data_IF_537377046870
#
_entry.id   IF_537377046870
#
_cell.length_a   1.000
_cell.length_b   1.000
_cell.length_c   1.000
_cell.angle_alpha   90.00
_cell.angle_beta   90.00
_cell.angle_gamma   90.00
#
_symmetry.space_group_name_H-M   'P 1'
#
loop_
_entity.id
_entity.type
_entity.pdbx_description
1 polymer ?
#
# COMPACT_ATOMS: atom_id res chain seq x y z
N UNK A 1 -4.51 -12.96 -8.62
CA UNK A 1 -4.88 -13.00 -7.76
C UNK A 1 -4.12 -14.46 -6.90
N UNK A 2 -3.73 -14.66 -5.71
CA UNK A 2 -2.97 -15.33 -5.38
C UNK A 2 -3.48 -15.92 -4.11
N UNK A 3 -3.72 -17.08 -3.72
CA UNK A 3 -3.89 -17.90 -2.38
C UNK A 3 -2.50 -17.34 -1.36
N UNK A 4 -2.84 -16.78 -0.57
CA UNK A 4 -2.07 -15.65 0.36
C UNK A 4 -1.08 -17.01 1.24
N UNK A 5 -1.66 -18.06 1.61
CA UNK A 5 -1.00 -19.05 2.18
C UNK A 5 -0.04 -19.81 1.63
N UNK A 6 -0.52 -20.64 0.70
CA UNK A 6 0.31 -21.32 -0.82
C UNK A 6 1.52 -20.61 -1.80
N UNK A 7 0.99 -19.31 -2.31
CA UNK A 7 1.44 -19.01 -3.30
C UNK A 7 0.86 -19.69 -4.76
N UNK A 8 -0.30 -20.19 -4.68
CA UNK A 8 -0.84 -20.63 -5.92
C UNK A 8 -1.35 -19.39 -6.04
N UNK A 9 -1.21 -18.92 -7.82
CA UNK A 9 -2.35 -18.09 -8.59
C UNK A 9 -3.01 -19.13 -8.50
N UNK A 10 -4.23 -18.28 -8.77
CA UNK A 10 -5.83 -18.74 -8.98
C UNK A 10 -6.42 -17.55 -10.45
N UNK A 11 -6.16 -16.41 -10.24
CA UNK A 11 -6.13 -16.13 -11.21
C UNK A 11 -4.94 -14.70 -11.58
N UNK A 12 -4.65 -15.16 -13.27
CA UNK A 12 -3.73 -13.83 -13.58
C UNK A 12 -4.42 -13.85 -15.11
N UNK A 13 -5.34 -12.39 -15.27
CA UNK A 13 -5.42 -11.99 -16.38
C UNK A 13 -5.65 -10.43 -16.82
N UNK A 14 -5.48 -10.33 -17.76
CA UNK A 14 -5.35 -8.57 -18.63
C UNK A 14 -6.37 -8.24 -19.65
N UNK A 15 -6.64 -7.28 -19.56
CA UNK A 15 -7.51 -7.05 -20.91
C UNK A 15 -6.77 -5.51 -21.55
N UNK A 16 -6.16 -5.59 -22.94
CA UNK A 16 -7.01 -6.66 -23.69
C UNK A 16 -6.31 -7.82 -23.56
N UNK A 17 -7.07 -8.75 -24.15
CA UNK A 17 -6.18 -10.67 -24.14
C UNK A 17 -5.35 -10.86 -24.56
N UNK A 18 -4.62 -11.76 -24.24
CA UNK A 18 -3.13 -11.82 -24.60
C UNK A 18 -3.40 -12.02 -26.10
N UNK A 19 -4.26 -12.80 -26.68
CA UNK A 19 -4.20 -13.08 -27.95
C UNK A 19 -4.05 -11.53 -28.89
N UNK A 20 -4.53 -10.44 -28.63
CA UNK A 20 -4.81 -9.27 -28.95
C UNK A 20 -3.37 -8.12 -28.39
N UNK A 21 -3.17 -8.39 -26.96
CA UNK A 21 -1.50 -8.07 -26.53
C UNK A 21 -0.79 -9.02 -26.20
N UNK A 22 0.67 -9.26 -26.81
CA UNK A 22 1.48 -10.43 -26.12
C UNK A 22 2.32 -10.01 -24.92
N UNK A 23 1.70 -8.48 -24.47
CA UNK A 23 2.89 -7.54 -23.48
C UNK A 23 2.50 -8.26 -22.26
N UNK A 24 3.00 -9.47 -21.46
CA UNK A 24 2.75 -9.77 -19.89
C UNK A 24 2.64 -8.78 -18.85
N UNK A 25 1.70 -8.68 -18.18
CA UNK A 25 1.18 -8.49 -17.00
C UNK A 25 2.39 -8.24 -16.08
N UNK A 26 2.90 -9.26 -16.20
CA UNK A 26 4.15 -10.07 -15.02
C UNK A 26 5.18 -8.83 -15.24
N UNK A 27 5.76 -8.00 -16.52
CA UNK A 27 6.60 -7.16 -16.80
C UNK A 27 6.42 -5.76 -16.27
N UNK A 28 4.99 -5.57 -16.16
CA UNK A 28 4.80 -3.55 -16.59
C UNK A 28 4.39 -3.34 -14.96
N UNK A 29 6.13 -2.38 -15.20
CA UNK A 29 5.94 -1.56 -13.82
C UNK A 29 5.08 -0.14 -14.30
N UNK A 30 4.29 -0.10 -13.00
CA UNK A 30 3.43 1.30 -13.40
C UNK A 30 3.19 2.26 -12.21
N UNK A 31 3.14 3.45 -12.26
CA UNK A 31 3.12 4.44 -10.79
C UNK A 31 2.14 4.18 -9.85
N UNK A 32 2.67 3.36 -9.05
CA UNK A 32 1.65 3.21 -7.63
C UNK A 32 0.47 3.83 -6.87
N UNK A 33 1.33 5.42 -6.77
CA UNK A 33 0.76 6.14 -5.86
C UNK A 33 0.37 5.80 -4.89
N UNK A 34 -1.03 6.18 -4.08
CA UNK A 34 -1.61 5.83 -2.63
C UNK A 34 -1.55 4.60 -3.00
N UNK A 35 -1.59 3.45 -3.36
CA UNK A 35 -0.70 1.46 -3.04
C UNK A 35 0.09 1.54 -2.34
N UNK A 36 1.38 2.62 -2.65
CA UNK A 36 2.59 2.44 -1.83
C UNK A 36 2.56 2.83 -0.32
N UNK A 37 1.85 3.29 -0.21
CA UNK A 37 1.50 4.30 1.26
C UNK A 37 2.03 2.82 2.85
N UNK A 38 1.62 2.27 2.26
CA UNK A 38 1.28 0.92 3.22
C UNK A 38 3.03 0.59 3.60
N UNK A 39 4.24 0.54 2.70
CA UNK A 39 5.13 0.58 3.23
C UNK A 39 6.16 1.77 4.06
N UNK A 40 5.10 2.74 3.90
CA UNK A 40 5.49 3.79 4.87
C UNK A 40 4.74 3.58 6.12
N UNK A 41 3.85 3.52 5.88
CA UNK A 41 3.45 2.38 7.59
C UNK A 41 3.99 1.51 7.98
N UNK A 42 4.50 0.79 7.12
CA UNK A 42 5.10 -0.63 7.72
C UNK A 42 6.90 0.10 8.32
N UNK A 43 7.07 0.80 7.52
CA UNK A 43 8.48 1.32 8.37
C UNK A 43 8.21 2.12 9.26
N UNK A 44 6.96 2.32 9.53
CA UNK A 44 6.60 3.46 10.88
C UNK A 44 6.32 2.64 12.26
N UNK A 45 5.72 1.35 11.75
CA UNK A 45 5.45 0.38 13.08
C UNK A 45 6.94 -0.28 12.94
N UNK A 46 7.53 -0.21 12.22
CA UNK A 46 9.46 -1.09 12.37
C UNK A 46 10.12 -0.32 12.89
N UNK A 47 9.96 1.40 12.90
CA UNK A 47 10.68 2.45 14.27
C UNK A 47 10.10 2.55 15.20
N UNK A 48 8.94 1.50 15.87
CA UNK A 48 8.39 1.66 16.94
C UNK A 48 7.03 2.65 17.26
N UNK A 49 7.04 3.44 15.72
CA UNK A 49 5.48 3.63 16.10
C UNK A 49 4.26 2.90 15.96
N UNK A 50 3.08 3.50 16.12
CA UNK A 50 1.70 3.30 16.59
C UNK A 50 0.89 3.59 15.91
N UNK A 51 0.19 2.76 14.88
CA UNK A 51 -0.82 3.79 14.07
C UNK A 51 -2.24 4.41 14.95
N UNK A 52 -2.66 3.70 16.24
CA UNK A 52 -3.90 4.61 16.87
C UNK A 52 -2.99 5.55 18.00
N UNK A 53 -2.90 6.02 19.01
CA UNK A 53 -3.12 6.59 20.17
C UNK A 53 -3.64 6.05 20.99
N UNK A 54 -4.47 5.15 20.91
CA UNK A 54 -5.13 4.57 21.74
C UNK A 54 -4.46 2.90 22.24
N UNK A 55 -3.70 2.30 21.14
CA UNK A 55 -3.01 1.06 21.07
C UNK A 55 -1.83 1.68 21.93
N UNK A 56 -1.67 0.33 22.86
CA UNK A 56 -0.72 0.09 24.55
C UNK A 56 0.53 0.43 23.58
N UNK A 57 1.54 1.14 24.44
CA UNK A 57 2.88 1.77 24.20
C UNK A 57 3.09 3.13 24.46
N UNK A 58 4.25 3.45 24.21
CA UNK A 58 4.80 4.94 24.56
C UNK A 58 5.51 5.53 22.83
N UNK A 59 5.22 4.64 22.15
CA UNK A 59 5.53 5.03 20.59
C UNK A 59 4.86 6.41 20.06
N UNK A 60 5.43 6.95 19.08
CA UNK A 60 4.66 7.73 18.42
C UNK A 60 3.47 7.70 17.51
N UNK A 61 2.07 8.42 17.52
CA UNK A 61 1.13 7.76 16.85
C UNK A 61 0.53 8.98 15.87
N UNK A 62 1.48 10.07 15.96
CA UNK A 62 0.61 11.05 15.34
C UNK A 62 1.19 12.05 14.17
N UNK A 63 0.23 12.65 13.38
CA UNK A 63 0.75 12.71 12.09
C UNK A 63 0.53 14.73 11.88
N UNK A 64 0.94 14.78 11.07
CA UNK A 64 0.83 16.41 10.83
C UNK A 64 0.17 16.46 9.42
N UNK A 65 -1.22 17.00 9.20
CA UNK A 65 -1.96 16.67 8.36
C UNK A 65 -2.32 18.63 7.97
N UNK A 66 -1.68 19.04 8.14
CA UNK A 66 -1.67 20.97 9.12
C UNK A 66 -2.69 21.78 8.74
N UNK A 67 -3.72 22.00 9.64
CA UNK A 67 -5.25 22.61 9.46
C UNK A 67 -5.36 23.55 9.64
N UNK A 68 -3.79 24.46 9.48
CA UNK A 68 -3.75 25.84 9.47
C UNK A 68 -3.51 26.62 8.65
N UNK A 69 -4.38 25.84 7.34
CA UNK A 69 -4.42 26.46 5.80
C UNK A 69 -5.83 26.10 5.75
N UNK A 70 -6.87 26.71 4.80
CA UNK A 70 -8.20 26.48 4.31
C UNK A 70 -7.79 26.03 2.90
N UNK A 71 -8.67 26.23 1.66
CA UNK A 71 -8.46 25.44 0.21
C UNK A 71 -7.42 25.60 -0.45
N UNK A 72 -5.82 26.53 0.33
CA UNK A 72 -4.90 26.37 0.04
C UNK A 72 -3.90 25.20 -0.52
N UNK A 73 -2.45 25.58 -0.59
CA UNK A 73 -1.44 24.82 -0.43
C UNK A 73 -0.93 24.93 0.88
N UNK A 74 -0.85 23.56 0.75
CA UNK A 74 -0.12 23.13 2.43
C UNK A 74 1.40 24.18 2.61
N UNK A 75 1.73 23.74 4.15
CA UNK A 75 3.09 24.31 4.11
C UNK A 75 4.40 23.28 3.82
N UNK A 76 3.67 22.05 3.65
CA UNK A 76 4.87 20.93 3.77
C UNK A 76 4.80 21.47 1.78
N UNK A 77 6.35 21.27 1.32
CA UNK A 77 6.79 21.23 0.13
C UNK A 77 8.19 20.26 0.30
N UNK A 78 8.63 20.08 -0.94
CA UNK A 78 9.58 18.80 -1.15
C UNK A 78 10.40 19.98 -2.40
N UNK A 79 11.72 19.69 -2.23
CA UNK A 79 12.72 20.16 -3.63
C UNK A 79 12.13 19.44 -4.42
N UNK A 80 12.44 20.40 -5.48
CA UNK A 80 12.26 19.31 -6.62
C UNK A 80 13.75 20.01 -7.93
N UNK A 81 14.54 19.41 -7.21
CA UNK A 81 15.79 19.55 -8.48
C UNK A 81 16.70 20.31 -8.08
N UNK A 82 17.50 21.07 -9.03
CA UNK A 82 18.61 21.61 -8.63
C UNK A 82 17.77 23.09 -8.87
N UNK A 83 17.26 23.73 -9.31
CA UNK A 83 16.66 25.13 -9.50
C UNK A 83 15.90 25.75 -8.05
N UNK A 84 15.89 25.25 -7.42
CA UNK A 84 15.08 25.50 -5.83
C UNK A 84 13.73 25.53 -6.32
N UNK A 85 12.78 25.02 -6.96
CA UNK A 85 11.37 24.95 -6.79
C UNK A 85 11.15 23.87 -5.94
N UNK A 86 10.12 23.98 -5.86
CA UNK A 86 9.12 23.33 -4.41
C UNK A 86 7.69 23.04 -4.71
N UNK A 87 7.64 21.38 -4.90
CA UNK A 87 6.52 20.93 -4.84
C UNK A 87 5.34 21.12 -3.60
N UNK A 88 4.46 21.98 -3.54
CA UNK A 88 3.51 21.79 -2.31
C UNK A 88 3.05 20.41 -2.39
N UNK A 89 2.92 19.42 -1.19
CA UNK A 89 2.31 18.70 -0.96
C UNK A 89 0.70 18.96 -0.63
N UNK A 90 -0.04 17.99 -1.21
CA UNK A 90 -2.15 18.64 -1.45
C UNK A 90 -2.33 17.37 -1.21
N UNK A 91 -3.28 17.20 -0.15
CA UNK A 91 -4.71 15.73 -0.26
C UNK A 91 -5.39 16.43 -1.10
N UNK A 92 -6.45 15.16 -1.21
CA UNK A 92 -7.46 15.27 -2.40
C UNK A 92 -8.55 15.93 -2.06
N UNK A 93 -9.11 16.92 -3.07
CA UNK A 93 -10.18 16.98 -2.22
C UNK A 93 -11.67 16.26 -2.34
N UNK A 94 -12.17 15.73 -1.11
CA UNK A 94 -13.28 15.00 -0.46
C UNK A 94 -14.25 15.61 -0.40
N UNK A 95 -15.50 14.93 -1.10
CA UNK A 95 -16.41 15.76 -0.65
C UNK A 95 -17.34 15.29 0.44
N UNK A 96 -17.17 16.65 1.69
CA UNK A 96 -17.65 15.89 3.15
C UNK A 96 -16.51 15.70 3.66
N UNK A 97 -15.78 16.15 3.31
CA UNK A 97 -13.82 15.98 3.98
C UNK A 97 -13.61 17.11 4.31
N UNK A 98 -12.64 17.78 5.16
CA UNK A 98 -11.93 18.88 5.32
C UNK A 98 -10.51 18.71 4.43
N UNK A 99 -10.38 19.20 3.55
CA UNK A 99 -8.82 19.06 3.04
C UNK A 99 -7.80 19.01 4.24
N UNK A 100 -7.61 19.48 4.92
CA UNK A 100 -6.54 19.14 6.47
C UNK A 100 -7.45 19.10 7.62
N UNK A 101 -6.59 18.25 7.94
CA UNK A 101 -7.00 18.08 9.35
C UNK A 101 -6.55 18.40 10.85
N UNK A 102 -5.21 18.94 10.18
CA UNK A 102 -4.13 19.24 11.48
C UNK A 102 -3.94 17.80 11.84
N UNK A 103 -3.37 18.15 13.38
CA UNK A 103 -2.07 17.07 13.71
C UNK A 103 -3.31 15.85 13.94
N UNK A 104 -3.42 14.41 13.29
CA UNK A 104 -4.25 13.00 13.25
C UNK A 104 -3.44 11.96 13.44
N UNK A 105 -4.08 10.91 14.10
CA UNK A 105 -3.70 9.61 14.25
C UNK A 105 -2.66 8.91 12.98
N UNK A 106 -1.95 8.42 12.66
CA UNK A 106 -1.35 7.48 11.58
C UNK A 106 -2.37 6.57 10.82
N UNK A 107 -3.25 5.86 11.69
CA UNK A 107 -4.34 5.30 11.08
C UNK A 107 -5.48 5.92 10.08
N UNK A 108 -5.80 7.38 11.11
CA UNK A 108 -6.85 8.16 10.31
C UNK A 108 -5.72 9.06 8.74
N UNK A 109 -4.45 8.89 9.25
CA UNK A 109 -3.90 9.33 7.40
C UNK A 109 -4.07 8.37 6.94
N UNK A 110 -3.53 6.91 7.11
CA UNK A 110 -3.63 6.03 6.02
C UNK A 110 -5.33 5.48 5.85
N UNK A 111 -6.31 5.90 6.91
CA UNK A 111 -7.93 5.17 6.04
C UNK A 111 -7.86 6.41 5.39
N UNK A 112 -7.63 7.60 5.75
CA UNK A 112 -8.42 8.66 4.40
C UNK A 112 -6.94 8.87 3.58
N UNK A 113 -6.28 8.16 3.56
CA UNK A 113 -5.10 8.10 2.52
C UNK A 113 -4.43 9.66 2.29
N UNK A 114 -4.14 10.32 3.39
CA UNK A 114 -3.91 11.57 3.36
C UNK A 114 -1.69 11.68 2.91
N UNK A 115 -1.85 12.64 1.68
CA UNK A 115 -0.81 12.76 1.19
C UNK A 115 0.22 13.56 2.38
N UNK A 116 -0.69 14.44 2.55
CA UNK A 116 0.08 15.40 3.51
C UNK A 116 0.78 14.94 4.95
N UNK A 117 -0.47 14.18 6.14
CA UNK A 117 0.18 13.44 6.73
C UNK A 117 0.87 13.00 6.63
N UNK A 118 1.35 11.85 5.19
CA UNK A 118 1.95 11.16 5.38
C UNK A 118 3.29 11.44 5.01
N UNK A 119 3.53 12.51 3.98
CA UNK A 119 4.71 12.74 3.90
C UNK A 119 5.05 13.83 4.94
N UNK A 120 4.47 14.30 5.75
CA UNK A 120 4.91 14.63 7.02
C UNK A 120 5.58 13.84 8.01
N UNK A 121 5.44 12.71 8.10
CA UNK A 121 6.31 11.66 9.30
C UNK A 121 7.69 11.04 7.80
N UNK A 122 7.88 11.66 7.07
CA UNK A 122 8.98 11.72 6.33
C UNK A 122 10.07 12.95 6.74
N UNK A 123 11.21 12.05 6.80
CA UNK A 123 12.60 13.24 6.91
C UNK A 123 13.11 13.87 5.97
N UNK A 124 13.19 14.92 6.26
CA UNK A 124 14.25 15.89 5.57
C UNK A 124 12.89 17.35 5.02
N UNK A 125 11.23 16.73 5.67
CA UNK A 125 10.39 17.66 5.34
C UNK A 125 10.38 18.44 6.68
N UNK A 126 10.52 19.61 6.13
CA UNK A 126 10.39 20.95 7.15
C UNK A 126 9.24 21.03 7.58
N UNK A 127 8.91 22.12 8.60
CA UNK A 127 8.22 22.49 9.38
C UNK A 127 6.54 21.31 9.86
N UNK A 128 7.15 20.50 9.43
CA UNK A 128 5.79 19.45 9.85
C UNK A 128 6.18 19.06 11.72
N UNK A 129 4.78 19.32 12.04
CA UNK A 129 4.52 18.24 13.93
C UNK A 129 4.36 17.45 13.91
N UNK A 130 4.79 16.56 12.97
CA UNK A 130 5.25 14.57 13.09
C UNK A 130 6.06 14.53 14.45
N UNK A 131 5.22 13.26 14.84
CA UNK A 131 6.19 12.81 16.18
C UNK A 131 7.01 11.94 16.13
N UNK A 132 7.59 11.52 14.68
CA UNK A 132 8.77 10.95 14.31
C UNK A 132 8.30 11.02 12.46
N UNK A 133 9.94 10.54 12.79
CA UNK A 133 10.41 10.22 10.98
C UNK A 133 11.10 9.98 10.73
N UNK A 134 10.73 8.97 9.23
CA UNK A 134 10.99 8.05 8.29
C UNK A 134 11.96 8.63 7.26
N UNK A 135 12.82 8.22 6.86
CA UNK A 135 14.10 8.41 6.12
C UNK A 135 13.02 7.46 4.73
N UNK A 136 13.62 7.94 3.45
CA UNK A 136 13.10 7.33 2.29
C UNK A 136 13.85 6.21 2.10
N UNK A 137 15.05 5.94 2.69
CA UNK A 137 15.68 4.50 3.02
C UNK A 137 15.22 3.94 3.42
N UNK A 138 14.73 3.92 4.81
CA UNK A 138 13.32 3.07 5.60
C UNK A 138 12.41 2.62 4.70
N UNK A 139 11.88 3.30 4.00
CA UNK A 139 10.47 2.64 3.14
C UNK A 139 11.69 1.97 2.40
N UNK A 140 12.21 2.34 1.50
CA UNK A 140 12.40 1.31 0.52
C UNK A 140 12.91 0.06 0.73
N UNK A 141 13.70 0.39 1.89
CA UNK A 141 14.26 -0.99 2.53
C UNK A 141 13.08 -2.41 3.19
N UNK A 142 12.16 -1.59 3.57
CA UNK A 142 10.54 -1.94 4.45
C UNK A 142 10.11 -2.71 2.71
N UNK A 143 9.87 -2.07 1.60
CA UNK A 143 9.37 -2.26 0.53
C UNK A 143 10.51 -3.48 -0.23
N UNK A 144 11.75 -3.77 -0.05
CA UNK A 144 12.73 -4.43 -0.78
C UNK A 144 12.24 -5.48 0.06
N UNK A 145 13.03 -5.76 1.57
CA UNK A 145 12.50 -6.86 2.39
C UNK A 145 11.43 -7.74 1.93
N UNK A 146 10.00 -6.93 1.53
CA UNK A 146 9.00 -7.74 1.21
C UNK A 146 8.76 -8.07 -0.11
N UNK A 147 10.15 -8.04 -1.28
CA UNK A 147 10.72 -8.20 -1.92
C UNK A 147 10.45 -7.79 -3.38
N UNK A 148 10.04 -5.96 -3.30
CA UNK A 148 9.93 -5.16 -4.23
C UNK A 148 10.91 -4.77 -4.98
N UNK A 149 11.54 -4.81 -6.23
CA UNK A 149 12.79 -4.30 -6.60
C UNK A 149 12.64 -2.89 -6.81
N UNK A 150 13.90 -2.29 -6.02
CA UNK A 150 14.10 -1.30 -6.15
C UNK A 150 13.98 -0.42 -7.49
N UNK A 151 13.72 0.67 -8.43
CA UNK A 151 14.75 1.18 -9.18
C UNK A 151 16.03 1.82 -9.19
N UNK A 152 16.30 1.68 -10.11
CA UNK A 152 17.92 2.26 -10.22
C UNK A 152 18.12 3.73 -10.44
N UNK A 153 16.42 4.34 -10.43
CA UNK A 153 16.55 5.98 -10.20
C UNK A 153 15.70 6.53 -9.44
N UNK A 154 16.67 7.02 -8.17
CA UNK A 154 16.09 7.65 -6.55
C UNK A 154 14.72 8.29 -6.85
N UNK A 155 13.75 7.72 -6.35
CA UNK A 155 12.35 8.21 -6.38
C UNK A 155 12.08 9.54 -5.64
N UNK A 156 13.09 9.80 -4.76
CA UNK A 156 12.74 10.67 -4.03
C UNK A 156 11.80 10.74 -3.13
N UNK A 157 11.56 11.57 -2.04
CA UNK A 157 10.98 11.97 -0.75
C UNK A 157 9.30 11.21 -0.96
N UNK A 158 8.97 11.53 -2.68
CA UNK A 158 7.35 11.10 -2.66
C UNK A 158 7.11 9.82 -2.57
N UNK A 159 8.11 8.92 -2.65
CA UNK A 159 7.94 7.39 -2.79
C UNK A 159 6.87 7.36 -1.27
N UNK A 160 7.25 8.13 -0.19
CA UNK A 160 5.84 7.64 0.92
C UNK A 160 5.00 7.85 0.39
N UNK A 161 4.22 8.92 -1.03
CA UNK A 161 3.27 8.52 -1.59
C UNK A 161 2.88 7.89 -2.80
N UNK A 162 3.77 7.34 -3.03
CA UNK A 162 3.94 6.61 -4.36
C UNK A 162 4.49 7.11 -5.43
N UNK A 163 5.39 7.80 -5.09
CA UNK A 163 5.94 8.04 -7.05
C UNK A 163 7.08 7.45 -6.99
N UNK A 164 6.93 5.62 -7.24
CA UNK A 164 7.58 4.86 -7.60
C UNK A 164 6.29 3.82 -8.56
N UNK A 165 7.57 3.13 -9.41
CA UNK A 165 6.86 2.47 -10.37
C UNK A 165 7.18 0.85 -9.86
N UNK A 166 6.14 -0.07 -9.42
CA UNK A 166 6.41 -1.42 -9.34
C UNK A 166 4.92 -2.80 -10.17
N UNK A 167 5.67 -3.39 -10.33
CA UNK A 167 4.94 -4.68 -10.88
C UNK A 167 3.77 -5.07 -10.36
N UNK A 168 2.51 -5.25 -10.72
CA UNK A 168 1.39 -5.91 -10.30
C UNK A 168 1.62 -6.91 -9.42
N UNK A 169 2.57 -7.82 -9.58
CA UNK A 169 3.15 -9.55 -9.13
C UNK A 169 4.09 -9.05 -7.94
N UNK A 170 5.10 -7.95 -7.76
CA UNK A 170 5.74 -7.54 -6.76
C UNK A 170 4.69 -7.20 -5.61
N UNK A 171 3.74 -6.19 -6.00
CA UNK A 171 2.66 -5.45 -5.01
C UNK A 171 2.23 -6.55 -4.47
N UNK A 172 1.26 -7.57 -5.78
CA UNK A 172 0.48 -8.92 -4.76
C UNK A 172 1.54 -9.58 -3.83
N UNK A 173 2.69 -10.09 -4.20
CA UNK A 173 3.83 -10.45 -3.16
C UNK A 173 4.29 -10.17 -1.75
N UNK A 174 4.87 -8.75 -2.15
CA UNK A 174 4.67 -8.10 -0.86
C UNK A 174 3.33 -7.96 0.14
N UNK A 175 2.24 -7.95 -0.23
CA UNK A 175 1.08 -8.03 0.50
C UNK A 175 0.85 -8.88 1.05
N UNK A 176 1.04 -10.35 0.04
CA UNK A 176 0.88 -11.49 1.02
C UNK A 176 1.79 -11.40 2.22
N UNK A 177 2.92 -11.05 2.51
CA UNK A 177 3.88 -11.16 3.56
C UNK A 177 3.17 -10.13 4.68
N UNK A 178 2.98 -8.79 3.80
CA UNK A 178 2.29 -8.05 4.96
C UNK A 178 1.12 -8.68 5.69
N UNK A 179 0.20 -9.25 5.15
CA UNK A 179 -0.63 -10.50 6.04
C UNK A 179 -0.40 -11.79 6.75
N UNK A 180 0.74 -12.04 6.31
CA UNK A 180 1.32 -13.22 6.94
C UNK A 180 2.59 -13.57 7.60
N UNK A 181 3.10 -12.52 7.67
CA UNK A 181 4.46 -12.04 7.85
C UNK A 181 5.94 -13.34 7.69
N UNK A 182 5.47 -14.00 6.70
CA UNK A 182 6.44 -15.32 6.01
C UNK A 182 6.27 -14.23 4.38
N UNK A 183 7.30 -15.16 3.60
CA UNK A 183 7.94 -15.12 2.37
C UNK A 183 6.70 -15.76 2.07
N UNK A 184 6.13 -15.55 0.76
CA UNK A 184 5.32 -17.02 -0.08
C UNK A 184 5.49 -16.78 -1.37
N UNK A 185 6.14 -17.39 -2.71
CA UNK A 185 7.07 -17.04 -3.42
C UNK A 185 5.32 -17.35 -4.39
N UNK A 186 4.64 -16.62 -5.34
CA UNK A 186 3.78 -16.62 -6.04
C UNK A 186 4.08 -17.87 -6.96
N UNK A 187 3.51 -18.99 -7.09
CA UNK A 187 3.65 -20.20 -8.44
C UNK A 187 2.48 -20.08 -9.58
N UNK A 188 2.46 -21.04 -10.83
CA UNK A 188 1.62 -21.10 -11.41
C UNK A 188 1.64 -22.33 -11.79
N UNK A 189 3.28 -23.28 -11.67
CA UNK A 189 2.58 -24.16 -12.45
C UNK A 189 2.38 -25.48 -10.47
N UNK A 190 1.25 -26.25 -10.81
CA UNK A 190 1.20 -27.10 -9.72
C UNK A 190 2.04 -28.73 -9.87
N UNK A 191 1.43 -29.42 -10.86
CA UNK A 191 3.07 -30.35 -10.97
C UNK A 191 3.54 -30.74 -12.22
N UNK A 192 4.25 -31.20 -12.84
CA UNK A 192 4.81 -31.57 -13.63
C UNK A 192 4.55 -33.16 -13.96
N UNK A 193 4.25 -33.72 -14.62
CA UNK A 193 4.44 -35.34 -15.34
C UNK A 193 4.61 -35.52 -16.62
N UNK A 194 4.94 -37.14 -16.20
CA UNK A 194 5.82 -37.25 -17.68
C UNK A 194 4.64 -38.10 -18.41
N UNK A 195 5.18 -38.58 -19.55
CA UNK A 195 4.01 -38.75 -20.96
C UNK A 195 3.47 -40.43 -19.70
N UNK A 196 3.54 -40.84 -18.98
CA UNK A 196 2.79 -42.11 -18.07
C UNK A 196 2.50 -41.47 -17.04
N UNK A 197 2.39 -40.25 -16.62
CA UNK A 197 1.27 -39.68 -16.12
C UNK A 197 2.07 -39.75 -14.21
N UNK A 198 3.16 -40.04 -14.34
CA UNK A 198 4.40 -39.79 -13.20
C UNK A 198 4.96 -38.71 -12.84
N UNK A 199 4.53 -38.26 -11.93
CA UNK A 199 5.18 -37.02 -11.29
C UNK A 199 6.66 -37.26 -11.19
N UNK A 200 7.15 -35.97 -12.04
CA UNK A 200 8.88 -35.29 -11.86
C UNK A 200 8.99 -34.69 -11.38
N UNK A 201 8.10 -33.80 -11.05
CA UNK A 201 7.96 -32.36 -10.07
C UNK A 201 6.45 -31.93 -9.54
N UNK A 202 6.49 -31.75 -8.43
CA UNK A 202 5.17 -31.13 -7.66
C UNK A 202 5.52 -29.68 -7.25
N UNK A 203 4.91 -28.54 -7.18
CA UNK A 203 5.22 -27.40 -5.84
C UNK A 203 4.74 -27.90 -4.84
N UNK A 204 6.19 -27.48 -3.88
CA UNK A 204 5.93 -27.82 -2.40
C UNK A 204 5.85 -26.83 -1.64
N UNK A 205 4.94 -26.72 -0.72
CA UNK A 205 4.60 -25.44 0.42
C UNK A 205 5.92 -25.81 0.92
N UNK A 206 7.05 -24.81 0.85
CA UNK A 206 8.19 -24.45 1.65
C UNK A 206 7.88 -23.81 3.23
N UNK A 207 8.43 -24.24 4.06
CA UNK A 207 8.34 -23.52 5.38
C UNK A 207 9.20 -22.36 5.15
N UNK A 208 8.87 -21.21 5.27
CA UNK A 208 9.59 -20.02 4.91
C UNK A 208 10.17 -19.12 6.45
N UNK A 209 11.06 -18.08 6.20
CA UNK A 209 11.54 -17.46 7.38
C UNK A 209 9.89 -16.44 7.71
N UNK A 210 10.15 -15.96 8.71
CA UNK A 210 9.56 -15.23 9.85
C UNK A 210 9.59 -14.12 9.53
N UNK A 211 9.98 -12.96 8.33
CA UNK A 211 10.26 -11.98 7.89
C UNK A 211 9.72 -10.94 8.94
N UNK A 212 8.50 -10.37 9.24
CA UNK A 212 7.87 -9.37 9.82
C UNK A 212 7.17 -10.41 11.23
N UNK A 213 7.38 -10.11 12.26
CA UNK A 213 7.31 -10.29 13.78
C UNK A 213 5.66 -10.16 13.37
N UNK A 214 4.94 -11.51 14.25
CA UNK A 214 3.28 -11.08 13.86
C UNK A 214 2.50 -10.41 14.23
N UNK A 215 2.68 -8.96 15.04
CA UNK A 215 2.34 -8.28 16.09
C UNK A 215 3.26 -6.65 15.27
N UNK A 216 3.44 -7.19 14.06
CA UNK A 216 3.50 -6.14 13.60
C UNK A 216 3.26 -6.75 11.75
N UNK A 217 2.95 -7.47 11.62
CA UNK A 217 1.53 -8.16 10.50
C UNK A 217 0.11 -7.68 11.08
N UNK A 218 -0.38 -8.51 12.30
CA UNK A 218 -1.22 -7.61 12.69
C UNK A 218 -1.40 -6.14 12.70
N UNK A 219 -0.85 -5.27 13.34
CA UNK A 219 -0.70 -3.84 13.35
C UNK A 219 -1.00 -3.64 11.90
N UNK A 220 0.07 -4.14 10.59
CA UNK A 220 -0.45 -3.50 9.30
C UNK A 220 -1.65 -3.92 8.43
N UNK A 221 -2.04 -4.97 9.16
CA UNK A 221 -3.05 -5.92 8.77
C UNK A 221 -4.39 -4.77 9.33
N UNK A 222 -4.18 -4.73 10.51
CA UNK A 222 -5.15 -3.70 10.78
C UNK A 222 -5.35 -2.39 10.43
N UNK A 223 -4.65 -2.16 9.74
CA UNK A 223 -4.87 -0.54 9.75
C UNK A 223 -5.12 -0.64 8.02
N UNK A 224 -4.63 -1.48 7.37
CA UNK A 224 -4.98 -1.86 5.82
C UNK A 224 -7.16 -2.17 5.75
N UNK A 225 -7.10 -3.01 7.04
CA UNK A 225 -8.48 -3.26 7.20
C UNK A 225 -9.75 -1.95 7.32
N UNK A 226 -8.79 -1.27 8.54
CA UNK A 226 -9.18 0.17 8.58
C UNK A 226 -9.52 1.02 6.97
N UNK A 227 -9.02 0.78 6.76
CA UNK A 227 -8.83 1.58 5.23
C UNK A 227 -10.38 1.46 3.80
N UNK A 228 -10.61 0.41 4.39
CA UNK A 228 -12.17 -0.90 3.73
C UNK A 228 -13.30 -0.50 4.79
N UNK A 229 -13.19 -0.64 6.07
CA UNK A 229 -14.12 -1.03 7.04
C UNK A 229 -14.33 -0.01 7.72
N UNK A 230 -13.62 1.26 8.00
CA UNK A 230 -14.36 2.42 8.92
C UNK A 230 -14.68 3.32 8.08
N UNK A 231 -15.54 4.24 8.23
CA UNK A 231 -16.43 5.18 7.71
C UNK A 231 -14.98 6.10 6.97
N UNK A 232 -15.37 7.04 5.77
CA UNK A 232 -14.06 8.08 5.09
C UNK A 232 -13.04 7.03 4.85
N UNK A 233 -13.17 5.76 5.01
CA UNK A 233 -11.57 5.06 4.33
C UNK A 233 -11.88 5.02 3.02
N UNK A 234 -10.82 5.28 2.26
CA UNK A 234 -11.00 5.20 0.58
C UNK A 234 -11.82 3.70 -0.24
N UNK A 235 -11.22 2.96 0.40
CA UNK A 235 -12.24 1.72 -0.17
C UNK A 235 -13.85 1.53 0.73
N UNK A 236 -14.23 2.44 1.48
CA UNK A 236 -15.58 2.25 2.22
C UNK A 236 -16.25 3.43 1.02
N UNK A 237 -15.99 4.84 1.21
CA UNK A 237 -16.27 6.04 0.64
C UNK A 237 -17.60 5.56 -0.32
N UNK A 238 -16.82 5.28 -1.29
CA UNK A 238 -17.99 4.59 -2.86
C UNK A 238 -18.25 3.37 -2.60
N UNK A 239 -18.47 2.48 -1.94
CA UNK A 239 -18.54 0.89 -2.20
C UNK A 239 -19.11 0.70 -0.66
N UNK A 240 -19.49 1.52 -0.04
CA UNK A 240 -20.13 0.89 1.50
C UNK A 240 -21.02 -0.73 1.29
N UNK A 241 -21.94 -0.25 0.48
CA UNK A 241 -22.59 -1.15 0.08
C UNK A 241 -22.20 -2.73 -0.79
N UNK A 242 -21.05 -2.66 -1.45
CA UNK A 242 -20.98 -3.42 -1.40
C UNK A 242 -19.76 -4.45 -1.04
N UNK A 243 -19.04 -3.67 0.02
CA UNK A 243 -18.18 -4.35 0.86
C UNK A 243 -19.11 -4.94 1.97
N UNK A 244 -20.33 -4.15 2.34
CA UNK A 244 -21.13 -4.79 3.47
C UNK A 244 -21.28 -6.19 2.85
N UNK A 245 -21.88 -6.22 1.71
CA UNK A 245 -22.20 -7.34 1.17
C UNK A 245 -21.20 -8.32 0.72
N UNK A 246 -20.06 -8.37 0.87
CA UNK A 246 -18.67 -9.66 1.16
C UNK A 246 -18.75 -10.49 2.16
N UNK A 247 -19.43 -9.86 2.84
CA UNK A 247 -19.82 -10.81 4.04
C UNK A 247 -18.53 -11.46 4.85
N UNK A 248 -17.22 -10.87 4.76
CA UNK A 248 -15.82 -11.19 5.56
C UNK A 248 -15.47 -9.70 5.24
N UNK A 249 -14.48 -10.08 5.98
CA UNK A 249 -13.55 -8.56 6.23
C UNK A 249 -11.91 -8.53 5.16
N UNK A 250 -12.21 -7.85 4.76
CA UNK A 250 -10.95 -7.21 4.15
C UNK A 250 -10.14 -6.18 4.35
N UNK A 251 -9.02 -6.26 4.23
CA UNK A 251 -7.56 -5.47 4.45
C UNK A 251 -7.58 -4.82 2.91
N UNK A 252 -7.31 -3.72 2.27
CA UNK A 252 -6.73 -3.17 1.34
C UNK A 252 -6.43 -1.83 1.64
N UNK A 253 -6.03 -1.00 -0.15
CA UNK A 253 -5.68 -0.20 0.09
C UNK A 253 -5.98 0.81 -1.86
N UNK A 254 -6.37 1.12 -1.77
CA UNK A 254 -6.79 1.99 -2.77
C UNK A 254 -5.28 3.14 -3.67
N UNK A 255 -5.08 2.99 -4.95
CA UNK A 255 -4.04 3.85 -5.31
C UNK A 255 -4.62 4.74 -6.88
N UNK A 256 -4.06 6.04 -6.53
CA UNK A 256 -4.30 6.89 -7.76
C UNK A 256 -3.68 7.76 -7.66
N UNK A 257 -2.41 7.33 -9.29
CA UNK A 257 -1.51 7.88 -9.63
C UNK A 257 -2.32 8.99 -10.93
N UNK A 258 -1.26 10.27 -10.38
CA UNK A 258 -1.67 11.38 -11.53
C UNK A 258 -0.26 11.63 -12.53
N UNK A 259 -0.36 12.50 -13.46
CA UNK A 259 0.52 13.41 -14.17
C UNK A 259 0.68 14.63 -13.34
N UNK A 260 1.72 15.45 -14.01
CA UNK A 260 2.50 16.83 -13.45
C UNK A 260 0.79 17.97 -13.41
N UNK A 261 -0.12 17.88 -14.16
CA UNK A 261 -1.06 18.51 -14.57
C UNK A 261 -2.19 17.59 -13.20
N UNK A 262 -2.04 16.63 -12.61
CA UNK A 262 -3.25 16.40 -11.72
C UNK A 262 -4.23 15.28 -12.28
N UNK A 263 -3.73 14.97 -13.67
CA UNK A 263 -5.21 14.15 -14.34
C UNK A 263 -4.69 12.87 -13.87
N UNK A 264 -5.74 11.78 -13.76
CA UNK A 264 -5.58 10.17 -13.51
C UNK A 264 -4.75 9.63 -14.93
N UNK A 265 -3.75 8.85 -14.15
CA UNK A 265 -2.74 7.82 -15.03
C UNK A 265 -2.98 6.70 -14.81
N UNK A 266 -3.03 6.02 -13.41
CA UNK A 266 -3.18 4.34 -12.78
C UNK A 266 -3.93 4.40 -11.85
N UNK A 267 -4.92 3.58 -11.73
CA UNK A 267 -5.78 3.35 -10.97
C UNK A 267 -5.16 1.69 -10.19
N UNK A 268 -4.97 1.57 -8.66
CA UNK A 268 -5.13 0.32 -7.97
C UNK A 268 -6.02 0.06 -7.46
N UNK A 269 -6.22 -1.12 -7.15
CA UNK A 269 -6.60 -1.50 -5.75
C UNK A 269 -5.69 -2.98 -5.25
N UNK A 270 -5.35 -2.77 -4.13
CA UNK A 270 -4.44 -4.31 -3.78
C UNK A 270 -5.51 -4.51 -2.84
N UNK A 271 -5.80 -5.81 -2.29
CA UNK A 271 -6.48 -5.97 -1.33
C UNK A 271 -6.62 -7.23 -1.18
N UNK A 272 -6.65 -7.97 0.53
CA UNK A 272 -6.51 -9.79 0.54
C UNK A 272 -7.55 -9.56 2.11
N UNK A 273 -7.89 -10.91 1.74
CA UNK A 273 -8.70 -11.77 2.65
C UNK A 273 -7.53 -12.78 3.35
N UNK A 274 -7.50 -13.26 4.58
CA UNK A 274 -6.79 -14.11 5.12
C UNK A 274 -6.07 -15.45 3.92
N UNK A 275 -6.75 -15.63 3.03
CA UNK A 275 -6.83 -16.58 2.37
C UNK A 275 -6.33 -16.35 0.67
N UNK A 276 -6.41 -15.13 0.58
CA UNK A 276 -6.45 -14.43 -0.69
C UNK A 276 -5.82 -13.11 -1.09
N UNK A 277 -4.97 -12.68 -1.72
CA UNK A 277 -4.66 -11.37 -1.92
C UNK A 277 -4.84 -11.30 -3.49
N UNK A 278 -5.10 -10.53 -3.94
CA UNK A 278 -5.78 -9.89 -5.17
C UNK A 278 -5.23 -8.27 -5.22
N UNK A 279 -4.40 -7.96 -6.60
CA UNK A 279 -4.15 -6.43 -6.96
C UNK A 279 -4.82 -6.55 -8.28
N UNK A 280 -5.47 -5.08 -8.56
CA UNK A 280 -5.91 -4.98 -9.77
C UNK A 280 -5.58 -3.26 -10.07
N UNK A 281 -4.98 -3.42 -11.30
CA UNK A 281 -4.58 -2.31 -12.10
C UNK A 281 -5.48 -2.04 -13.09
N UNK A 282 -5.99 -0.46 -13.74
CA UNK A 282 -6.47 0.14 -14.10
C UNK A 282 -5.82 1.23 -15.16
N UNK A 283 -5.06 0.91 -16.28
CA UNK A 283 -4.30 2.19 -16.72
C UNK A 283 -4.65 1.94 -18.50
N UNK A 284 -3.95 3.01 -19.26
CA UNK A 284 -3.52 2.96 -20.71
C UNK A 284 -1.90 2.48 -20.40
N UNK A 285 -1.78 1.62 -21.59
CA UNK A 285 -0.08 0.94 -21.63
C UNK A 285 0.37 2.29 -21.59
N UNK A 286 0.42 3.21 -22.87
CA UNK A 286 1.08 4.96 -22.45
C UNK A 286 0.50 5.56 -20.98
N UNK A 287 1.39 5.78 -20.53
CA UNK A 287 0.86 6.69 -19.19
C UNK A 287 0.28 7.78 -19.29
N UNK A 288 -0.65 7.80 -19.95
CA UNK A 288 -1.51 9.21 -20.16
C UNK A 288 -2.70 8.90 -19.50
N UNK A 289 -3.42 10.47 -19.56
CA UNK A 289 -4.55 10.45 -18.91
C UNK A 289 -5.38 9.53 -18.86
N UNK A 290 -6.50 9.05 -17.80
CA UNK A 290 -7.61 8.59 -17.99
C UNK A 290 -8.39 9.51 -18.65
N UNK A 291 -9.39 9.07 -19.28
CA UNK A 291 -11.11 9.66 -19.62
C UNK A 291 -11.61 10.09 -18.12
N UNK A 292 -12.06 11.04 -17.92
CA UNK A 292 -12.58 11.58 -17.00
C UNK A 292 -14.26 11.79 -17.26
N UNK A 293 -14.75 11.04 -15.83
CA UNK A 293 -16.27 10.65 -16.21
C UNK A 293 -16.62 12.69 -15.91
N UNK A 294 -17.61 12.80 -16.73
CA UNK A 294 -18.94 14.20 -16.19
C UNK A 294 -20.18 13.65 -15.67
N UNK A 295 -20.59 14.02 -14.34
CA UNK A 295 -21.53 14.23 -14.06
C UNK A 295 -22.04 15.27 -13.03
N UNK A 296 -23.63 15.57 -13.95
CA UNK A 296 -24.25 16.99 -13.78
C UNK A 296 -23.61 18.17 -14.30
N UNK A 297 -22.41 18.16 -15.12
CA UNK A 297 -21.45 18.70 -15.81
C UNK A 297 -20.26 19.06 -14.90
N UNK A 298 -20.30 18.05 -14.03
CA UNK A 298 -18.83 18.07 -13.08
C UNK A 298 -17.91 16.75 -13.11
N UNK A 299 -16.53 17.15 -13.65
CA UNK A 299 -15.54 16.62 -13.89
C UNK A 299 -15.32 15.87 -12.88
N UNK A 300 -15.67 14.35 -12.26
CA UNK A 300 -15.15 13.61 -11.43
C UNK A 300 -13.78 12.85 -11.71
N UNK A 301 -13.08 12.73 -10.82
CA UNK A 301 -11.77 12.46 -10.88
C UNK A 301 -11.54 10.62 -10.98
N UNK A 302 -11.14 9.94 -11.72
CA UNK A 302 -11.63 8.57 -11.64
C UNK A 302 -10.29 8.11 -10.55
N UNK A 303 -10.32 7.20 -9.39
CA UNK A 303 -9.67 6.58 -9.08
C UNK A 303 -9.86 5.08 -8.69
N UNK A 304 -8.89 4.75 -7.92
CA UNK A 304 -9.18 3.02 -7.61
C UNK A 304 -10.10 2.85 -6.58
N UNK A 305 -11.04 3.67 -5.68
CA UNK A 305 -11.95 3.01 -5.34
C UNK A 305 -13.28 2.95 -6.14
N UNK A 306 -13.38 3.79 -7.35
CA UNK A 306 -14.64 4.31 -8.04
C UNK A 306 -13.98 2.98 -9.30
N UNK A 307 -12.36 2.75 -9.81
CA UNK A 307 -12.26 1.49 -11.27
C UNK A 307 -12.04 0.34 -10.67
N UNK A 308 -10.80 0.04 -9.28
CA UNK A 308 -10.43 -1.16 -9.46
C UNK A 308 -11.08 -1.76 -8.86
N UNK A 309 -11.36 -1.19 -7.54
CA UNK A 309 -11.87 -1.64 -5.82
C UNK A 309 -13.39 -2.41 -6.45
N UNK A 310 -14.50 -1.65 -7.09
CA UNK A 310 -15.68 -2.90 -7.67
C UNK A 310 -15.26 -3.64 -7.95
N UNK A 311 -14.04 -4.15 -9.33
CA UNK A 311 -13.46 -5.23 -9.56
C UNK A 311 -13.16 -6.59 -8.68
N UNK A 312 -12.59 -5.85 -7.63
CA UNK A 312 -12.23 -6.74 -6.46
C UNK A 312 -13.46 -7.42 -5.44
N UNK A 313 -14.13 -6.41 -5.43
CA UNK A 313 -15.46 -7.15 -4.54
C UNK A 313 -16.19 -7.76 -5.51
N UNK A 314 -16.46 -7.71 -6.12
CA UNK A 314 -17.20 -8.43 -7.54
C UNK A 314 -16.45 -9.99 -7.64
N UNK A 315 -15.61 -9.73 -7.67
CA UNK A 315 -14.35 -11.36 -7.84
C UNK A 315 -14.48 -12.11 -6.72
N UNK A 316 -14.26 -11.50 -5.57
CA UNK A 316 -14.23 -11.62 -4.12
C UNK A 316 -15.81 -12.50 -3.85
N UNK A 317 -16.78 -12.00 -3.96
CA UNK A 317 -18.15 -12.47 -3.82
C UNK A 317 -18.65 -13.95 -4.81
N UNK A 318 -17.78 -14.02 -6.13
CA UNK A 318 -18.04 -14.48 -6.88
C UNK A 318 -17.01 -15.96 -6.25
N UNK A 319 -15.76 -15.67 -5.55
CA UNK A 319 -14.94 -16.64 -5.12
C UNK A 319 -15.65 -16.93 -3.73
N UNK A 320 -16.50 -16.43 -2.80
CA UNK A 320 -16.66 -16.69 -1.77
C UNK A 320 -18.35 -17.52 -2.05
N UNK A 321 -18.62 -17.67 -2.93
CA UNK A 321 -19.90 -18.28 -3.57
C UNK A 321 -19.60 -19.91 -3.29
N UNK A 322 -18.43 -20.14 -3.82
CA UNK A 322 -17.96 -21.54 -3.36
C UNK A 322 -16.63 -22.00 -2.42
N UNK A 323 -15.85 -21.21 -1.97
CA UNK A 323 -15.03 -20.93 -1.27
C UNK A 323 -15.71 -21.05 0.32
N UNK A 324 -14.76 -21.68 1.58
CA UNK A 324 -14.92 -21.09 2.82
C UNK A 324 -14.69 -19.87 3.02
N UNK A 325 -15.43 -18.88 4.08
CA UNK A 325 -15.25 -17.80 3.83
C UNK A 325 -13.85 -17.41 5.11
N UNK A 326 -13.01 -17.06 5.03
CA UNK A 326 -11.64 -16.79 5.82
C UNK A 326 -11.78 -15.55 6.91
N UNK A 327 -11.86 -15.84 8.51
CA UNK A 327 -11.74 -14.88 9.40
C UNK A 327 -10.50 -14.33 9.98
N UNK A 328 -10.18 -13.09 9.78
CA UNK A 328 -9.50 -12.08 10.18
C UNK A 328 -8.97 -12.95 12.01
N UNK A 329 -7.69 -12.69 12.29
CA UNK A 329 -7.64 -12.38 13.77
C UNK A 329 -8.42 -11.20 14.86
N UNK A 330 -9.04 -11.68 15.94
CA UNK A 330 -9.37 -10.27 16.42
C UNK A 330 -8.75 -8.87 16.71
N UNK A 331 -7.06 -9.62 16.84
CA UNK A 331 -6.10 -8.63 16.92
C UNK A 331 -6.17 -7.80 15.93
N UNK A 332 -6.71 -7.96 15.04
CA UNK A 332 -6.25 -6.86 13.82
C UNK A 332 -7.58 -6.24 13.74
N UNK A 333 -8.72 -6.47 14.53
CA UNK A 333 -9.74 -5.44 14.43
C UNK A 333 -9.91 -3.90 14.56
N UNK A 334 -9.86 -3.22 13.50
CA UNK A 334 -9.65 -1.49 13.64
C UNK A 334 -10.05 -0.90 14.49
N UNK A 335 -11.22 -1.28 15.64
CA UNK A 335 -11.72 -1.01 16.60
C UNK A 335 -11.73 -0.76 17.62
N UNK A 336 -10.71 -1.77 17.99
CA UNK A 336 -9.89 -2.23 19.15
C UNK A 336 -8.25 -1.70 19.31
N UNK A 337 -8.43 -1.22 20.29
CA UNK A 337 -6.84 -1.12 21.49
C UNK A 337 -5.75 -1.85 20.45
N UNK A 338 -4.60 -1.94 20.08
CA UNK A 338 -3.77 -3.12 19.79
C UNK A 338 -2.48 -2.73 20.79
N UNK A 339 -1.79 -3.70 21.03
CA UNK A 339 -0.39 -3.92 22.22
C UNK A 339 0.19 -4.27 20.65
N UNK A 340 1.48 -3.43 20.51
CA UNK A 340 2.76 -3.95 19.76
C UNK A 340 3.49 -4.08 20.68
N UNK A 341 4.42 -5.22 20.39
CA UNK A 341 4.80 -5.94 21.56
C UNK A 341 6.15 -5.87 20.57
N UNK A 342 7.63 -4.91 20.73
CA UNK A 342 8.38 -4.93 20.05
C UNK A 342 9.35 -6.01 20.34
N UNK A 343 9.82 -6.83 19.82
CA UNK A 343 10.53 -8.11 19.40
C UNK A 343 12.07 -7.46 19.98
N UNK A 344 12.27 -7.60 21.67
CA UNK A 344 14.12 -7.36 21.47
C UNK A 344 14.40 -8.82 20.52
N UNK A 345 15.28 -8.07 19.43
CA UNK A 345 16.31 -9.22 18.68
C UNK A 345 15.68 -9.85 17.17
N UNK A 346 14.83 -9.10 16.75
CA UNK A 346 14.53 -9.23 15.46
C UNK A 346 14.62 -7.82 14.69
N UNK A 347 15.67 -8.04 14.11
CA UNK A 347 16.47 -6.74 13.33
C UNK A 347 15.45 -5.59 13.13
N UNK A 348 15.63 -5.07 14.09
CA UNK A 348 15.37 -3.37 14.29
C UNK A 348 16.34 -2.71 13.18
N UNK A 349 16.40 -2.22 12.21
CA UNK A 349 17.54 -1.11 11.12
C UNK A 349 18.22 -1.15 11.96
N UNK A 350 19.47 -1.63 12.98
CA UNK A 350 20.58 -1.05 13.11
C UNK A 350 21.28 -0.60 12.00
N UNK A 351 21.39 0.83 11.70
CA UNK A 351 22.13 1.52 10.98
C UNK A 351 23.96 1.07 11.86
N UNK A 352 24.31 0.55 11.05
CA UNK A 352 25.34 0.41 11.28
C UNK A 352 26.36 1.97 10.69
N UNK A 353 26.38 2.58 11.70
CA UNK A 353 27.31 4.11 11.81
C UNK A 353 28.40 3.51 11.16
N UNK A 354 28.95 3.87 10.28
CA UNK A 354 29.88 4.29 8.89
C UNK A 354 30.52 5.22 9.91
N UNK A 355 31.50 5.36 10.75
CA UNK A 355 32.47 6.16 10.90
C UNK A 355 32.92 6.70 9.99
N UNK A 356 32.62 7.62 9.70
CA UNK A 356 33.33 8.84 9.37
C UNK A 356 34.69 9.23 10.19
N UNK A 357 35.73 8.88 9.46
CA UNK A 357 36.80 9.08 10.07
C UNK A 357 36.91 10.64 8.96
N UNK A 358 37.38 11.91 9.69
CA UNK A 358 37.87 12.79 9.02
C UNK A 358 38.95 12.43 8.29
N UNK A 359 39.18 12.44 6.84
CA UNK A 359 40.27 12.55 6.39
C UNK A 359 39.97 13.93 5.60
N UNK A 360 41.00 14.38 6.12
CA UNK A 360 41.94 16.04 5.35
C UNK A 360 41.65 15.79 3.49
N UNK A 361 41.82 17.16 3.08
CA UNK A 361 42.18 17.82 1.92
C UNK A 361 41.85 17.10 0.78
N UNK A 362 41.08 17.34 -0.13
CA UNK A 362 41.16 18.39 -1.43
C UNK A 362 40.24 18.89 -2.25
#
# INVERSE_FOLDING_TARGET
MVDARTGSIKVFTQEPSFKESEYLLYQIKRHTGSAFKPFFYLAWLLKGGRLSCEDEGSGPCRLDDSADRGDGKSLLAVPMGRAGDRKYIQNFPYQGLPRYRGVIPAMQALVESRNVATMSGVAGIRNSRASARISKEEILEAANKLGVTLPEVDPGLTVAIGSIDVSLYEMVRAWIVMIGGRIVEPYAVEEILDAKGKSIEAAELKETEIILAPDISFAITRGLRATVELPHGTGNRSNEELVKKLGVHVMGKTGTATDAEGETTDNWFVGCTPSYCMGIWIGRDKKLPMKTTVVDGQPIQETGGRNALPVFIKTMQKIYETEPKDIFSEATDPKKPFKLKPKEGVATIQNEENSVAEGDDF
#
